data_IF_183612006695
#
_entry.id   IF_183612006695
#
_cell.length_a   1.000
_cell.length_b   1.000
_cell.length_c   1.000
_cell.angle_alpha   90.00
_cell.angle_beta   90.00
_cell.angle_gamma   90.00
#
_symmetry.space_group_name_H-M   'P 1'
#
loop_
_entity.id
_entity.type
_entity.pdbx_description
1 polymer ?
#
# COMPACT_ATOMS: atom_id res chain seq x y z
N UNK A 1 0.78 12.07 -10.26
CA UNK A 1 -0.38 13.07 -9.41
C UNK A 1 -0.71 12.80 -8.04
N UNK A 2 -0.72 11.93 -7.85
CA UNK A 2 -0.52 11.57 -6.24
C UNK A 2 0.56 11.92 -5.21
N UNK A 3 1.90 11.54 -6.04
CA UNK A 3 3.02 11.92 -5.61
C UNK A 3 2.77 13.67 -5.52
N UNK A 4 2.59 14.47 -6.10
CA UNK A 4 2.71 15.66 -6.28
C UNK A 4 1.78 16.23 -4.95
N UNK A 5 0.03 15.72 -4.57
CA UNK A 5 -0.31 16.21 -3.92
C UNK A 5 -0.22 15.70 -2.30
N UNK A 6 0.76 14.98 -2.19
CA UNK A 6 1.67 14.79 -0.87
C UNK A 6 2.22 15.33 -0.76
N UNK A 7 3.47 15.58 -1.72
CA UNK A 7 4.46 16.49 -1.29
C UNK A 7 4.65 17.61 -1.70
N UNK A 8 3.54 18.54 -1.42
CA UNK A 8 2.83 19.54 -1.52
C UNK A 8 3.42 20.52 -0.85
N UNK A 9 3.16 19.94 0.67
CA UNK A 9 3.22 20.95 1.72
C UNK A 9 4.97 21.42 2.13
N UNK A 10 5.66 20.32 1.91
CA UNK A 10 6.95 20.18 1.67
C UNK A 10 7.41 21.02 0.48
N UNK A 11 7.19 21.04 -0.31
CA UNK A 11 7.53 21.97 -1.63
C UNK A 11 6.86 23.76 -1.41
N UNK A 12 6.10 23.99 -0.86
CA UNK A 12 5.15 25.04 -0.46
C UNK A 12 6.13 25.17 1.18
N UNK A 13 6.65 24.48 1.76
CA UNK A 13 7.48 25.23 2.68
C UNK A 13 9.03 25.72 2.52
N UNK A 14 9.50 25.60 1.30
CA UNK A 14 10.62 25.41 0.51
C UNK A 14 11.41 24.11 0.82
N UNK A 15 11.12 23.44 0.37
CA UNK A 15 11.62 21.84 -0.04
C UNK A 15 11.85 21.95 -1.56
N UNK A 16 12.84 22.01 -2.04
CA UNK A 16 13.42 22.02 -3.38
C UNK A 16 12.44 20.69 -4.42
N UNK A 17 11.86 21.00 -5.05
CA UNK A 17 11.13 19.61 -5.55
C UNK A 17 12.40 18.25 -6.36
N UNK A 18 13.17 18.87 -6.35
CA UNK A 18 14.50 18.06 -6.83
C UNK A 18 14.62 17.15 -5.67
N UNK A 19 14.30 17.58 -4.55
CA UNK A 19 14.77 16.58 -3.29
C UNK A 19 13.53 15.77 -3.37
N UNK A 20 12.64 16.34 -3.54
CA UNK A 20 11.12 15.44 -3.31
C UNK A 20 11.37 14.18 -4.53
N UNK A 21 11.49 14.21 -5.57
CA UNK A 21 11.49 13.51 -6.85
C UNK A 21 12.49 12.56 -6.50
N UNK A 22 14.17 13.23 -6.37
CA UNK A 22 15.09 12.43 -5.94
C UNK A 22 14.67 11.01 -4.54
N UNK A 23 14.52 11.42 -3.21
CA UNK A 23 14.60 10.79 -1.93
C UNK A 23 13.01 9.67 -2.79
N UNK A 24 11.57 10.24 -3.42
CA UNK A 24 10.54 8.80 -4.30
C UNK A 24 11.12 7.92 -5.19
N UNK A 25 12.47 8.44 -5.82
CA UNK A 25 13.24 7.45 -6.78
C UNK A 25 14.10 6.51 -5.94
N UNK A 26 14.65 7.21 -5.09
CA UNK A 26 15.40 6.04 -4.21
C UNK A 26 14.28 5.24 -2.99
N UNK A 27 13.46 5.39 -2.92
CA UNK A 27 11.92 5.03 -2.42
C UNK A 27 11.76 3.85 -3.15
N UNK A 28 11.06 4.31 -4.86
CA UNK A 28 10.75 3.12 -5.83
C UNK A 28 11.88 2.07 -5.49
N UNK A 29 13.21 2.43 -5.71
CA UNK A 29 14.37 1.78 -6.00
C UNK A 29 14.07 0.51 -4.71
N UNK A 30 14.16 1.10 -3.34
CA UNK A 30 13.82 -0.05 -2.33
C UNK A 30 13.00 -0.66 -2.15
N UNK A 31 11.85 -0.25 -3.04
CA UNK A 31 10.28 -0.80 -2.64
C UNK A 31 10.82 -1.82 -3.72
N UNK A 32 11.30 -1.91 -5.12
CA UNK A 32 11.35 -3.04 -5.65
C UNK A 32 11.74 -3.93 -5.24
N UNK A 33 12.71 -3.84 -4.28
CA UNK A 33 13.66 -4.94 -4.15
C UNK A 33 13.09 -5.68 -2.74
N UNK A 34 11.96 -5.49 -1.67
CA UNK A 34 11.34 -5.87 -1.14
C UNK A 34 10.43 -7.02 -1.66
N UNK A 35 9.50 -6.68 -3.02
CA UNK A 35 8.98 -7.50 -3.20
C UNK A 35 9.45 -9.12 -3.71
N UNK A 36 9.96 -9.80 -2.28
CA UNK A 36 10.22 -11.16 -2.73
C UNK A 36 9.77 -11.77 -1.72
N UNK A 37 9.80 -13.55 -1.95
CA UNK A 37 8.98 -13.90 -1.23
C UNK A 37 10.39 -14.75 -0.77
N UNK A 38 11.70 -15.03 -1.77
CA UNK A 38 12.39 -16.13 -1.69
C UNK A 38 13.56 -15.55 -0.43
N UNK A 39 13.16 -14.59 0.02
CA UNK A 39 14.05 -13.89 1.20
C UNK A 39 13.35 -13.53 2.36
N UNK A 40 13.73 -14.86 2.86
CA UNK A 40 13.31 -14.81 4.86
C UNK A 40 13.39 -13.24 5.53
N UNK A 41 13.15 -13.97 6.95
CA UNK A 41 13.35 -12.59 7.85
C UNK A 41 14.83 -12.13 8.07
N UNK A 42 14.93 -10.52 7.99
CA UNK A 42 16.25 -10.04 8.32
C UNK A 42 16.31 -10.59 9.68
N UNK A 43 18.31 -9.69 10.19
CA UNK A 43 18.13 -9.67 11.79
C UNK A 43 17.11 -8.79 12.34
N UNK A 44 16.72 -8.79 13.99
CA UNK A 44 15.59 -7.93 14.68
C UNK A 44 15.45 -6.80 14.58
N UNK A 45 16.76 -6.33 14.61
CA UNK A 45 17.14 -4.57 14.83
C UNK A 45 16.71 -3.93 13.07
N UNK A 46 16.74 -4.64 12.50
CA UNK A 46 16.51 -4.43 10.54
C UNK A 46 14.92 -4.56 10.76
N UNK A 47 14.69 -5.56 10.61
CA UNK A 47 13.22 -5.62 11.12
C UNK A 47 12.42 -4.54 11.91
N UNK A 48 12.99 -3.81 12.92
CA UNK A 48 12.53 -2.82 13.67
C UNK A 48 12.21 -1.85 13.18
N UNK A 49 13.37 -1.81 12.20
CA UNK A 49 13.90 -0.13 11.91
C UNK A 49 13.02 0.26 10.45
N UNK A 50 13.32 -0.61 9.47
CA UNK A 50 13.26 -0.93 7.96
C UNK A 50 12.13 -1.92 7.52
N UNK A 51 11.74 -0.97 6.72
CA UNK A 51 10.80 -2.30 5.90
C UNK A 51 11.14 -3.14 5.13
N UNK A 52 11.16 -4.61 5.48
CA UNK A 52 11.92 -5.62 4.82
C UNK A 52 10.94 -6.43 3.91
N UNK A 53 11.48 -7.34 3.25
CA UNK A 53 10.69 -8.47 2.52
C UNK A 53 9.71 -9.46 2.91
N UNK A 54 9.84 -9.76 4.48
CA UNK A 54 8.79 -9.74 5.55
C UNK A 54 7.49 -8.70 5.68
N UNK A 55 7.97 -8.02 6.43
CA UNK A 55 7.31 -7.07 6.43
C UNK A 55 6.00 -6.31 5.47
N UNK A 56 6.67 -6.31 4.29
CA UNK A 56 6.11 -5.99 3.38
C UNK A 56 4.94 -6.80 2.49
N UNK A 57 5.21 -8.23 2.77
CA UNK A 57 4.46 -9.41 2.21
C UNK A 57 3.50 -9.39 3.61
N UNK A 58 3.47 -9.07 4.57
CA UNK A 58 2.22 -9.05 5.14
C UNK A 58 1.74 -7.84 5.09
N UNK A 59 2.26 -6.59 4.44
CA UNK A 59 1.34 -5.10 3.62
C UNK A 59 0.40 -5.94 2.31
N UNK A 60 1.07 -6.57 1.77
CA UNK A 60 0.19 -7.02 0.41
C UNK A 60 -0.48 -8.26 1.02
N UNK A 61 -0.92 -8.87 2.21
CA UNK A 61 -1.67 -9.58 2.35
C UNK A 61 -2.84 -9.77 2.64
N UNK A 62 -3.95 -10.15 2.25
CA UNK A 62 -5.15 -10.12 1.90
C UNK A 62 -6.05 -11.02 3.55
N UNK A 63 -5.18 -11.82 4.36
CA UNK A 63 -5.53 -12.20 5.07
C UNK A 63 -6.22 -11.36 6.48
N UNK A 64 -7.71 -11.87 7.40
CA UNK A 64 -7.53 -10.45 7.81
C UNK A 64 -6.67 -9.99 8.96
N UNK A 65 -5.49 -10.65 9.48
CA UNK A 65 -5.03 -10.24 10.02
C UNK A 65 -3.82 -9.03 9.76
N UNK A 66 -3.97 -8.98 8.05
CA UNK A 66 -2.80 -8.44 7.72
C UNK A 66 -3.44 -6.80 6.80
N UNK A 67 -4.96 -7.33 6.57
CA UNK A 67 -5.81 -5.80 6.24
C UNK A 67 -4.85 -4.75 7.14
N UNK A 68 -5.11 -3.48 6.29
CA UNK A 68 -4.78 -2.76 6.92
C UNK A 68 -4.09 -2.16 8.16
N UNK A 69 -2.16 -3.04 7.27
CA UNK A 69 -1.09 -3.47 8.51
C UNK A 69 -0.14 -2.78 7.55
N UNK A 70 0.93 -1.92 8.21
CA UNK A 70 2.72 -1.80 8.04
C UNK A 70 2.17 -1.20 6.58
N UNK A 71 2.16 0.22 6.81
CA UNK A 71 2.00 1.21 5.72
C UNK A 71 3.49 1.51 5.24
N UNK A 72 4.49 1.40 6.02
CA UNK A 72 5.65 2.25 5.78
C UNK A 72 6.12 1.43 4.62
N UNK A 73 7.35 2.47 3.72
CA UNK A 73 7.51 2.83 2.67
C UNK A 73 9.31 1.89 2.74
N UNK A 74 10.37 2.86 2.96
CA UNK A 74 11.28 2.47 3.86
C UNK A 74 11.32 1.95 5.13
N UNK A 75 10.74 2.47 6.02
CA UNK A 75 11.01 2.27 7.50
C UNK A 75 9.19 1.62 8.29
N UNK A 76 9.48 0.76 9.15
CA UNK A 76 8.38 0.31 9.38
C UNK A 76 8.25 0.63 10.66
N UNK A 77 9.40 1.16 11.49
CA UNK A 77 9.12 1.66 12.76
C UNK A 77 7.84 3.13 12.98
N UNK A 78 7.56 3.53 11.72
CA UNK A 78 6.44 4.34 12.17
C UNK A 78 4.85 3.65 12.00
N UNK A 79 4.99 2.59 11.78
CA UNK A 79 4.11 1.39 11.72
C UNK A 79 3.93 0.78 13.46
N UNK A 80 5.21 0.78 14.00
CA UNK A 80 5.16 0.69 15.12
C UNK A 80 5.13 1.20 15.97
N UNK A 81 5.37 2.70 15.84
CA UNK A 81 4.74 4.01 17.18
C UNK A 81 3.50 4.58 16.49
N UNK A 82 2.62 3.91 15.15
CA UNK A 82 1.70 4.69 15.14
C UNK A 82 0.66 3.03 15.64
N UNK A 83 0.81 1.74 15.88
CA UNK A 83 0.09 0.78 15.90
C UNK A 83 -0.78 0.24 14.99
N UNK A 84 0.06 0.47 13.71
CA UNK A 84 -0.25 -0.75 12.48
C UNK A 84 0.18 -1.43 11.90
N UNK A 85 2.05 -1.97 12.78
CA UNK A 85 2.44 -2.95 12.51
C UNK A 85 2.17 -4.47 12.55
N UNK A 86 2.24 -5.21 12.14
CA UNK A 86 2.19 -6.24 12.14
C UNK A 86 3.39 -7.54 11.63
N UNK A 87 3.61 -8.29 12.26
CA UNK A 87 4.68 -9.50 12.28
C UNK A 87 4.26 -10.80 11.15
N UNK A 88 4.84 -10.72 10.02
CA UNK A 88 4.46 -12.35 9.39
C UNK A 88 4.53 -13.16 10.18
N UNK A 89 3.91 -14.39 10.31
CA UNK A 89 3.35 -15.42 10.54
C UNK A 89 3.35 -16.72 8.91
N UNK A 90 4.19 -16.76 8.47
CA UNK A 90 4.69 -17.62 7.80
C UNK A 90 4.06 -19.09 7.67
N UNK A 91 4.46 -19.62 9.14
CA UNK A 91 3.70 -21.12 9.55
C UNK A 91 2.47 -21.47 9.38
N UNK A 92 1.78 -20.62 10.63
CA UNK A 92 0.47 -20.69 10.74
C UNK A 92 -0.69 -20.16 9.70
N UNK A 93 -0.09 -18.72 9.38
CA UNK A 93 -0.73 -17.90 8.54
C UNK A 93 -0.14 -17.32 7.22
N UNK A 94 0.65 -18.10 6.19
CA UNK A 94 1.21 -17.40 5.01
C UNK A 94 0.03 -16.82 4.09
N UNK A 95 1.21 -15.72 3.78
CA UNK A 95 0.39 -14.51 3.00
C UNK A 95 -0.27 -15.07 1.88
N UNK A 96 -1.86 -14.63 1.60
CA UNK A 96 -2.28 -14.71 0.60
C UNK A 96 -2.51 -13.49 -0.04
N UNK A 97 -1.92 -13.26 -1.00
CA UNK A 97 -1.95 -12.23 -2.09
C UNK A 97 -3.05 -11.76 -2.88
N UNK A 98 -3.49 -10.88 -3.58
CA UNK A 98 -4.17 -10.26 -4.07
C UNK A 98 -5.10 -8.53 -3.55
N UNK A 99 -6.48 -9.25 -4.10
CA UNK A 99 -7.40 -7.90 -3.56
C UNK A 99 -8.53 -8.79 -2.88
N UNK A 100 -8.91 -7.89 -1.73
CA UNK A 100 -10.13 -8.75 -0.78
C UNK A 100 -11.36 -8.62 -2.19
N UNK A 101 -11.80 -9.55 -2.03
CA UNK A 101 -13.53 -9.90 -2.80
C UNK A 101 -12.63 -10.43 -4.70
N UNK A 102 -11.60 -9.81 -4.88
CA UNK A 102 -11.27 -10.09 -6.58
C UNK A 102 -10.45 -11.29 -6.49
N UNK A 103 -11.06 -11.51 -8.40
CA UNK A 103 -10.25 -12.89 -8.60
C UNK A 103 -9.26 -12.08 -9.45
N UNK A 104 -8.29 -13.08 -9.51
CA UNK A 104 -6.73 -12.95 -10.23
C UNK A 104 -7.40 -12.64 -11.78
N UNK A 105 -6.49 -12.05 -12.47
CA UNK A 105 -6.67 -12.16 -14.07
C UNK A 105 -5.34 -12.32 -14.83
N UNK A 106 -5.46 -12.99 -15.37
CA UNK A 106 -3.54 -13.15 -15.84
C UNK A 106 -3.57 -11.79 -16.79
N UNK A 107 -4.68 -10.74 -17.62
CA UNK A 107 -4.22 -10.08 -18.46
C UNK A 107 -3.99 -8.58 -18.00
N UNK A 108 -3.04 -8.43 -18.13
CA UNK A 108 -2.36 -6.91 -17.77
C UNK A 108 -3.67 -5.47 -17.70
N UNK A 109 -3.82 -5.65 -18.75
CA UNK A 109 -4.80 -4.32 -18.85
C UNK A 109 -6.43 -4.61 -17.78
N UNK A 110 -6.65 -6.02 -17.32
CA UNK A 110 -7.28 -6.38 -16.83
C UNK A 110 -7.29 -6.11 -15.02
N UNK A 111 -5.80 -6.46 -15.05
CA UNK A 111 -5.48 -6.21 -13.62
C UNK A 111 -5.43 -4.87 -12.86
N UNK A 112 -4.72 -3.64 -14.77
CA UNK A 112 -4.69 -2.43 -14.04
C UNK A 112 -5.91 -1.49 -14.16
N UNK A 113 -6.92 -1.99 -15.15
CA UNK A 113 -7.81 -0.93 -15.17
C UNK A 113 -9.25 -1.50 -14.83
N UNK A 114 -9.15 -2.96 -14.11
CA UNK A 114 -10.40 -3.41 -13.40
C UNK A 114 -11.22 -3.25 -12.66
N UNK A 115 -9.83 -2.15 -11.47
CA UNK A 115 -10.45 -1.63 -10.29
C UNK A 115 -10.99 -0.41 -10.50
N UNK A 116 -10.35 0.77 -11.62
CA UNK A 116 -11.20 1.84 -12.36
C UNK A 116 -12.31 1.89 -12.37
N UNK A 117 -12.58 0.84 -13.14
CA UNK A 117 -13.78 -0.09 -13.78
C UNK A 117 -14.86 -0.31 -12.89
N UNK A 118 -14.64 -0.97 -11.99
CA UNK A 118 -15.32 -1.33 -10.81
C UNK A 118 -15.51 0.00 -9.56
N UNK A 119 -14.61 0.94 -9.84
CA UNK A 119 -15.18 2.26 -9.13
C UNK A 119 -16.15 2.84 -9.85
N UNK A 120 -16.15 3.28 -11.17
CA UNK A 120 -16.73 4.17 -11.66
C UNK A 120 -17.93 3.38 -11.80
N UNK A 121 -18.47 1.97 -12.29
CA UNK A 121 -19.60 1.54 -12.08
C UNK A 121 -20.29 1.26 -10.45
N UNK A 122 -19.63 1.78 -9.67
CA UNK A 122 -20.16 2.11 -8.14
C UNK A 122 -20.45 3.73 -8.30
N UNK A 123 -19.81 4.11 -9.02
CA UNK A 123 -19.98 5.79 -8.80
C UNK A 123 -21.21 6.16 -9.72
N UNK A 124 -21.36 5.23 -10.48
CA UNK A 124 -22.12 5.45 -11.52
C UNK A 124 -23.82 4.78 -10.93
N UNK A 125 -23.86 3.89 -9.97
CA UNK A 125 -25.28 3.11 -9.45
C UNK A 125 -24.96 3.87 -8.39
N UNK A 126 -24.03 4.51 -7.25
CA UNK A 126 -24.55 5.30 -5.93
C UNK A 126 -25.57 6.31 -5.95
N UNK A 127 -26.64 6.11 -5.57
CA UNK A 127 -28.09 7.14 -5.53
C UNK A 127 -27.12 8.53 -4.68
N UNK A 128 -27.52 9.40 -4.99
CA UNK A 128 -27.16 10.72 -4.47
C UNK A 128 -25.69 11.14 -4.35
N UNK A 129 -25.16 12.71 -4.88
CA UNK A 129 -23.98 13.10 -4.31
C UNK A 129 -23.57 12.81 -3.23
N UNK A 130 -23.80 12.50 -2.08
CA UNK A 130 -22.67 12.19 -1.06
C UNK A 130 -22.06 10.68 -1.28
N UNK A 131 -23.20 9.50 -1.80
CA UNK A 131 -22.23 8.38 -2.06
C UNK A 131 -21.23 8.80 -2.93
N UNK A 132 -21.63 9.78 -4.19
CA UNK A 132 -20.82 9.25 -5.45
C UNK A 132 -19.90 9.97 -5.09
N UNK A 133 -19.37 10.98 -3.74
CA UNK A 133 -17.97 11.38 -3.13
C UNK A 133 -17.61 10.38 -2.86
N UNK A 134 -18.61 9.42 -1.72
CA UNK A 134 -17.41 8.80 -0.58
C UNK A 134 -17.05 7.61 -1.94
N UNK A 135 -17.37 6.75 -2.40
CA UNK A 135 -16.97 6.19 -4.34
C UNK A 135 -15.36 7.26 -4.45
N UNK A 136 -15.40 7.99 -4.43
CA UNK A 136 -14.21 8.58 -4.80
C UNK A 136 -13.16 8.85 -4.02
N UNK A 137 -13.73 9.06 -2.27
CA UNK A 137 -12.65 9.44 -1.59
C UNK A 137 -12.44 8.79 -0.12
N UNK A 138 -13.56 7.91 -0.25
CA UNK A 138 -13.79 7.22 0.98
C UNK A 138 -12.42 5.26 0.06
N UNK A 139 -12.73 4.68 1.58
CA UNK A 139 -11.98 3.19 1.45
C UNK A 139 -12.95 2.25 0.47
N UNK A 140 -12.89 1.65 -0.13
CA UNK A 140 -13.33 0.81 -0.79
C UNK A 140 -14.51 -0.18 -0.09
N UNK A 141 -14.25 -0.53 1.01
CA UNK A 141 -15.31 -0.81 2.24
C UNK A 141 -16.37 0.14 2.53
N UNK A 142 -16.41 1.22 2.45
CA UNK A 142 -16.95 2.50 3.04
C UNK A 142 -18.13 2.86 2.21
N UNK A 143 -18.34 2.16 0.81
CA UNK A 143 -19.39 2.40 -0.17
C UNK A 143 -19.80 0.68 -0.48
#
# INVERSE_FOLDING_TARGET
MVVILRSAPLMLLGVHPVWVFFFYALDLIYQFFIHTETVGKFPKWVEYVFDTPSNHRAHHGTNNDYIDQNYGGMLIIFDRWFGTYVEEDAVNNPVTYGAVGETSTDNVFGLIFSVFYRMWQRFFRAKGLKNKLKVLFSPPSAV
#
